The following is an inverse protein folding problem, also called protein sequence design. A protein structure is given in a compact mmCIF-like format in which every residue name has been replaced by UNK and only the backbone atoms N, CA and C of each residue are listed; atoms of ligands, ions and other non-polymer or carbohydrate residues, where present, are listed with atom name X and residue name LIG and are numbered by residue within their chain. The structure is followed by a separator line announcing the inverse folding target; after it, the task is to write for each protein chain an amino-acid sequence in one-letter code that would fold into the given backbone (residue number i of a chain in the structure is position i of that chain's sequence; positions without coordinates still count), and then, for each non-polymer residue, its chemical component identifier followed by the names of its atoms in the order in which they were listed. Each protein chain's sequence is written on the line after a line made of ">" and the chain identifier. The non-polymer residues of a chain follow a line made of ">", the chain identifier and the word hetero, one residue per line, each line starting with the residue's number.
data_IF_265057698188
#
_entry.id   IF_265057698188
#
_cell.length_a   1.000
_cell.length_b   1.000
_cell.length_c   1.000
_cell.angle_alpha   90.00
_cell.angle_beta   90.00
_cell.angle_gamma   90.00
#
_symmetry.space_group_name_H-M   'P 1'
#
loop_
_entity.id
_entity.type
_entity.pdbx_description
1 polymer ?
#
# COMPACT_ATOMS: atom_id res chain seq x y z
N UNK A 1 -2.32 -0.69 22.64
CA UNK A 1 -3.53 -0.71 21.76
C UNK A 1 -4.36 -2.71 22.42
N UNK A 2 -3.84 -3.23 21.47
CA UNK A 2 -3.98 -5.03 21.70
C UNK A 2 -4.24 -5.32 23.07
N UNK A 3 -2.91 -5.51 24.08
CA UNK A 3 -2.88 -5.41 25.34
C UNK A 3 -4.32 -4.64 26.47
N UNK A 4 -4.24 -4.18 25.80
CA UNK A 4 -5.69 -3.27 26.40
C UNK A 4 -7.26 -3.75 25.69
N UNK A 5 -7.26 -4.75 24.96
CA UNK A 5 -8.15 -5.04 24.26
C UNK A 5 -9.21 -4.48 23.44
N UNK A 6 -8.34 -3.50 22.89
CA UNK A 6 -9.16 -2.47 21.79
C UNK A 6 -9.60 -3.35 20.85
N UNK A 7 -8.81 -4.31 20.36
CA UNK A 7 -9.36 -4.65 18.93
C UNK A 7 -10.90 -5.47 18.87
N UNK A 8 -11.55 -5.72 19.99
CA UNK A 8 -12.94 -5.49 20.39
C UNK A 8 -13.80 -4.23 19.72
N UNK A 9 -13.11 -3.11 19.71
CA UNK A 9 -14.05 -1.88 19.38
C UNK A 9 -14.07 -1.78 17.58
N UNK A 10 -13.57 -2.74 16.88
CA UNK A 10 -13.72 -3.38 15.48
C UNK A 10 -15.33 -3.42 15.25
N UNK A 11 -16.12 -4.00 16.15
CA UNK A 11 -17.10 -4.40 16.28
C UNK A 11 -18.24 -3.36 16.19
N UNK A 12 -17.97 -2.08 16.49
CA UNK A 12 -19.05 -1.37 16.69
C UNK A 12 -19.14 -0.01 15.48
N UNK A 13 -17.82 -0.70 14.55
CA UNK A 13 -17.28 0.41 13.14
C UNK A 13 -18.38 0.51 12.45
N UNK A 14 -19.57 0.73 11.93
CA UNK A 14 -20.51 1.09 10.44
C UNK A 14 -19.84 0.27 9.36
N UNK A 15 -20.73 -0.73 9.06
CA UNK A 15 -20.38 -1.53 7.60
C UNK A 15 -20.16 0.32 6.72
N UNK A 16 -20.86 1.50 6.60
CA UNK A 16 -21.04 2.94 6.02
C UNK A 16 -19.60 3.15 5.94
N UNK A 17 -19.01 3.61 7.25
CA UNK A 17 -18.08 3.77 8.08
C UNK A 17 -16.82 3.31 6.69
N UNK A 18 -16.92 2.00 7.26
CA UNK A 18 -15.86 1.46 6.30
C UNK A 18 -15.65 1.35 4.87
N UNK A 19 -16.74 1.09 4.70
CA UNK A 19 -17.08 1.47 3.00
C UNK A 19 -16.49 2.80 2.68
N UNK A 20 -17.35 3.96 3.04
CA UNK A 20 -16.50 5.47 3.27
C UNK A 20 -15.20 5.35 3.07
N UNK A 21 -14.45 5.02 4.31
CA UNK A 21 -12.77 4.88 4.48
C UNK A 21 -12.38 4.35 3.13
N UNK A 22 -12.93 3.21 2.84
CA UNK A 22 -12.10 2.29 1.78
C UNK A 22 -11.83 3.04 0.15
N UNK A 23 -13.42 3.73 -0.07
CA UNK A 23 -13.75 4.71 -1.07
C UNK A 23 -13.06 5.87 -1.24
N UNK A 24 -13.09 6.42 -0.20
CA UNK A 24 -11.57 7.66 -0.17
C UNK A 24 -10.26 7.55 -0.30
N UNK A 25 -10.11 6.22 0.17
CA UNK A 25 -8.81 5.81 -0.57
C UNK A 25 -8.43 5.68 -1.62
N UNK A 26 -9.52 4.70 -2.52
CA UNK A 26 -9.49 4.31 -3.69
C UNK A 26 -9.38 5.77 -4.66
N UNK A 27 -10.00 6.54 -4.31
CA UNK A 27 -9.87 8.19 -4.85
C UNK A 27 -8.99 8.84 -4.86
N UNK A 28 -8.46 8.70 -3.56
CA UNK A 28 -6.99 9.99 -3.15
C UNK A 28 -5.83 8.65 -4.08
N UNK A 29 -5.66 7.69 -3.86
CA UNK A 29 -4.80 6.88 -4.70
C UNK A 29 -4.86 6.77 -6.12
N UNK A 30 -6.03 7.30 -6.66
CA UNK A 30 -6.91 7.52 -8.27
C UNK A 30 -5.57 8.67 -8.79
N UNK A 31 -6.32 9.76 -7.70
CA UNK A 31 -5.41 10.88 -7.78
C UNK A 31 -3.78 10.82 -7.85
N UNK A 32 -3.48 10.56 -6.89
CA UNK A 32 -2.11 10.59 -6.48
C UNK A 32 -1.12 10.14 -7.88
N UNK A 33 -1.82 9.25 -8.47
CA UNK A 33 -1.21 8.06 -9.78
C UNK A 33 -1.33 9.27 -11.50
N UNK A 34 -2.69 9.92 -10.84
CA UNK A 34 -2.67 10.85 -12.03
C UNK A 34 -1.62 11.36 -12.95
N UNK A 35 -0.11 11.91 -11.72
CA UNK A 35 0.62 12.53 -12.07
C UNK A 35 1.39 11.60 -13.52
N UNK A 36 1.88 10.28 -12.63
CA UNK A 36 3.10 9.27 -13.14
C UNK A 36 2.53 8.33 -14.58
N UNK A 37 1.01 8.39 -14.50
CA UNK A 37 0.02 7.60 -16.09
C UNK A 37 0.28 8.49 -16.71
N UNK A 38 -0.31 9.88 -16.68
CA UNK A 38 -0.09 10.67 -17.96
C UNK A 38 1.41 11.51 -17.96
N UNK A 39 2.71 11.19 -17.04
CA UNK A 39 3.89 11.43 -17.25
C UNK A 39 4.00 13.22 -17.20
N UNK A 40 3.10 13.60 -16.13
CA UNK A 40 3.13 15.20 -16.13
C UNK A 40 4.30 15.44 -14.73
N UNK A 41 4.53 16.29 -15.60
CA UNK A 41 5.98 17.03 -14.17
C UNK A 41 5.31 18.22 -13.82
N UNK A 42 5.13 18.11 -12.23
CA UNK A 42 4.71 19.93 -11.64
C UNK A 42 5.44 20.84 -11.61
N UNK A 43 4.91 22.36 -12.39
CA UNK A 43 5.38 23.02 -12.23
C UNK A 43 6.36 23.70 -11.00
N UNK A 44 7.51 24.10 -10.90
CA UNK A 44 8.50 24.68 -9.91
C UNK A 44 8.56 23.89 -9.11
N UNK A 45 8.99 22.36 -9.64
CA UNK A 45 9.33 21.66 -8.58
C UNK A 45 8.40 21.32 -7.08
N UNK A 46 7.30 21.70 -6.72
CA UNK A 46 5.89 21.59 -6.57
C UNK A 46 6.21 20.05 -6.02
N UNK A 47 5.53 19.93 -4.34
CA UNK A 47 5.70 18.71 -4.08
C UNK A 47 4.39 18.68 -3.24
N UNK A 48 3.25 18.34 -3.77
CA UNK A 48 2.10 18.71 -3.22
C UNK A 48 1.93 17.07 -2.33
N UNK A 49 1.06 17.26 -1.05
CA UNK A 49 0.89 16.59 0.07
C UNK A 49 -0.61 16.22 -0.27
N UNK A 50 -1.73 17.14 0.15
CA UNK A 50 -3.02 16.79 0.07
C UNK A 50 -3.25 16.20 -1.68
N UNK A 51 -4.12 15.68 -1.38
CA UNK A 51 -4.94 15.46 -2.55
C UNK A 51 -5.65 16.53 -3.29
N UNK A 52 -6.27 17.75 -2.33
CA UNK A 52 -6.24 18.63 -3.96
C UNK A 52 -5.42 19.42 -4.34
N UNK A 53 -3.82 19.33 -3.63
CA UNK A 53 -2.85 20.19 -4.23
C UNK A 53 -2.30 19.67 -5.18
N UNK A 54 -2.75 17.78 -4.88
CA UNK A 54 -2.52 16.84 -6.31
C UNK A 54 -3.25 17.79 -7.60
N UNK A 55 -4.48 17.24 -6.90
CA UNK A 55 -5.27 17.68 -8.52
C UNK A 55 -4.97 18.96 -8.90
N UNK A 56 -4.47 19.97 -8.22
CA UNK A 56 -4.38 21.80 -8.64
C UNK A 56 -3.24 21.63 -9.25
N UNK A 57 -1.99 21.12 -8.96
CA UNK A 57 -0.48 20.68 -9.47
C UNK A 57 -0.82 19.74 -10.64
N UNK A 58 -1.72 19.11 -10.87
CA UNK A 58 -1.61 18.73 -11.81
C UNK A 58 -2.23 19.09 -13.61
N UNK A 59 -3.88 19.38 -12.83
CA UNK A 59 -4.16 20.47 -13.70
C UNK A 59 -3.23 21.66 -14.82
N UNK A 60 -2.36 22.14 -13.07
CA UNK A 60 -1.15 23.11 -13.92
C UNK A 60 -0.77 22.74 -14.52
N UNK A 61 -0.03 21.21 -14.80
CA UNK A 61 1.25 20.90 -14.92
C UNK A 61 0.72 20.27 -16.37
N UNK A 62 -0.63 20.17 -16.38
CA UNK A 62 -1.16 19.47 -17.68
C UNK A 62 -0.21 19.22 -18.88
N UNK A 63 0.09 20.76 -19.55
CA UNK A 63 0.66 20.96 -20.64
C UNK A 63 2.43 20.25 -20.73
N UNK A 64 2.53 19.49 -19.31
CA UNK A 64 4.13 18.61 -19.74
C UNK A 64 3.56 17.12 -19.60
N UNK A 65 2.51 16.89 -20.13
CA UNK A 65 2.50 15.37 -20.32
C UNK A 65 2.99 14.46 -21.66
N UNK A 66 3.36 13.40 -21.33
CA UNK A 66 4.32 12.66 -22.20
C UNK A 66 3.37 11.54 -22.96
N UNK A 67 3.89 11.07 -23.77
CA UNK A 67 2.60 10.20 -24.70
C UNK A 67 3.29 8.61 -24.54
N UNK A 68 4.41 9.17 -24.24
CA UNK A 68 5.43 7.87 -23.84
C UNK A 68 5.08 7.19 -22.26
N UNK A 69 4.89 7.98 -21.44
CA UNK A 69 4.03 7.43 -20.11
C UNK A 69 2.69 6.96 -20.16
N UNK A 70 1.80 7.72 -20.96
CA UNK A 70 0.49 6.91 -21.36
C UNK A 70 0.17 5.73 -22.25
N UNK A 71 1.18 5.46 -23.12
CA UNK A 71 1.35 4.38 -23.52
C UNK A 71 2.06 3.38 -22.69
N UNK A 72 2.99 3.45 -21.77
CA UNK A 72 3.37 2.00 -20.50
C UNK A 72 2.12 1.92 -19.88
N UNK A 73 1.34 3.36 -19.47
CA UNK A 73 0.35 3.11 -17.85
C UNK A 73 -0.97 2.59 -18.84
N UNK A 74 -1.81 2.52 -19.88
CA UNK A 74 -2.53 2.33 -21.09
C UNK A 74 -2.28 0.67 -21.21
N UNK A 75 -0.83 0.27 -21.61
CA UNK A 75 -0.97 -1.32 -21.83
C UNK A 75 -0.87 -1.52 -20.73
N UNK A 76 -0.64 -1.19 -19.52
CA UNK A 76 0.03 -1.97 -18.27
C UNK A 76 -1.54 -2.40 -18.00
N UNK A 77 -2.32 -1.13 -17.86
CA UNK A 77 -4.04 -0.89 -17.60
C UNK A 77 -4.53 -2.30 -18.40
N UNK A 78 -4.47 -1.82 -19.64
CA UNK A 78 -5.06 -3.38 -20.41
C UNK A 78 -4.67 -4.40 -19.84
N UNK A 79 -3.74 -4.98 -19.41
CA UNK A 79 -3.19 -6.05 -18.78
C UNK A 79 -3.32 -6.24 -17.93
N UNK A 80 -3.52 -5.39 -16.81
CA UNK A 80 -4.67 -5.96 -15.88
C UNK A 80 -5.84 -6.17 -15.54
N UNK A 81 -6.42 -5.65 -16.77
CA UNK A 81 -7.78 -5.74 -17.26
C UNK A 81 -8.39 -7.33 -17.63
N UNK A 82 -7.53 -7.52 -19.07
CA UNK A 82 -7.37 -8.55 -19.38
C UNK A 82 -6.80 -10.14 -18.79
N UNK A 83 -5.82 -9.93 -18.09
CA UNK A 83 -5.20 -11.07 -17.57
C UNK A 83 -5.68 -11.91 -16.66
N UNK A 84 -6.99 -11.51 -16.03
CA UNK A 84 -7.42 -12.27 -15.21
C UNK A 84 -8.66 -13.49 -16.01
N UNK A 85 -8.97 -12.85 -17.53
CA UNK A 85 -9.18 -14.13 -18.33
C UNK A 85 -8.78 -14.76 -18.97
N UNK A 86 -7.59 -14.49 -19.25
CA UNK A 86 -6.51 -15.09 -19.59
C UNK A 86 -5.80 -16.01 -18.74
N UNK A 87 -5.28 -15.51 -17.81
CA UNK A 87 -3.70 -16.54 -16.83
C UNK A 87 -4.84 -16.68 -15.41
N UNK A 88 -5.53 -17.78 -14.96
CA UNK A 88 -6.19 -18.07 -14.02
C UNK A 88 -5.48 -18.10 -12.95
N UNK A 89 -3.97 -18.76 -12.95
CA UNK A 89 -2.84 -18.52 -12.48
C UNK A 89 -1.81 -17.60 -11.86
N UNK A 90 -1.42 -16.47 -12.54
CA UNK A 90 -0.71 -15.62 -13.05
C UNK A 90 -0.98 -14.56 -12.25
N UNK A 91 -0.80 -13.92 -11.45
CA UNK A 91 -1.22 -11.88 -11.01
C UNK A 91 -1.09 -11.36 -12.16
N UNK A 92 -2.27 -10.36 -12.81
CA UNK A 92 -2.17 -10.23 -13.57
C UNK A 92 -1.20 -8.97 -13.29
N UNK A 93 -0.64 -8.14 -12.54
CA UNK A 93 0.18 -7.50 -11.99
C UNK A 93 1.56 -7.43 -12.11
N UNK A 94 2.27 -8.99 -12.28
CA UNK A 94 2.95 -9.28 -12.21
C UNK A 94 3.64 -9.44 -14.18
N UNK A 95 2.61 -9.83 -14.87
CA UNK A 95 2.63 -9.74 -15.79
C UNK A 95 2.32 -7.91 -16.54
N UNK A 96 1.78 -7.32 -16.18
CA UNK A 96 2.20 -5.85 -16.28
C UNK A 96 3.32 -5.07 -15.86
N UNK A 97 4.09 -6.07 -14.77
CA UNK A 97 5.24 -5.13 -14.11
C UNK A 97 6.88 -5.48 -15.43
N UNK A 98 6.67 -6.76 -15.65
CA UNK A 98 7.05 -7.28 -16.67
C UNK A 98 7.37 -7.16 -18.25
N UNK A 99 5.74 -7.26 -18.24
CA UNK A 99 5.54 -6.30 -19.88
C UNK A 99 6.51 -4.72 -19.76
N UNK A 100 6.10 -4.17 -18.81
CA UNK A 100 6.33 -2.39 -18.46
C UNK A 100 8.10 -2.25 -18.61
N UNK A 101 8.51 -3.01 -17.92
CA UNK A 101 10.14 -3.00 -18.09
C UNK A 101 10.95 -3.73 -19.69
N UNK A 102 9.56 -4.32 -20.04
CA UNK A 102 10.52 -4.92 -21.82
C UNK A 102 10.27 -3.70 -22.46
N UNK A 103 8.88 -3.13 -21.98
CA UNK A 103 8.80 -1.70 -22.91
C UNK A 103 9.64 -0.65 -22.94
N UNK A 104 9.84 -0.39 -21.79
CA UNK A 104 10.45 0.53 -21.77
C UNK A 104 12.53 0.39 -21.78
N UNK A 105 12.32 -0.66 -21.88
CA UNK A 105 14.33 -1.31 -22.55
C UNK A 105 14.50 -1.64 -23.87
N UNK A 106 13.20 -1.98 -24.47
CA UNK A 106 13.18 -2.35 -25.75
C UNK A 106 12.82 -1.63 -26.93
N UNK A 107 12.00 -0.32 -26.22
CA UNK A 107 11.44 0.80 -26.95
C UNK A 107 11.88 1.90 -26.48
N UNK A 108 12.32 2.81 -27.42
CA UNK A 108 12.71 4.30 -27.50
C UNK A 108 11.96 4.96 -26.84
N UNK A 109 11.85 4.73 -25.34
CA UNK A 109 10.37 5.33 -24.71
C UNK A 109 10.94 6.31 -23.65
N UNK A 110 10.97 7.58 -23.55
CA UNK A 110 11.32 8.53 -22.80
C UNK A 110 10.19 8.54 -21.29
N UNK A 111 10.37 7.60 -20.46
CA UNK A 111 9.42 7.69 -19.14
C UNK A 111 10.37 7.42 -17.44
N UNK A 112 9.91 8.42 -16.35
CA UNK A 112 10.79 8.11 -15.35
C UNK A 112 10.92 6.71 -15.44
N UNK A 113 11.90 6.36 -14.73
CA UNK A 113 12.25 5.20 -14.09
C UNK A 113 11.87 5.02 -12.96
N UNK A 114 12.25 3.98 -11.76
CA UNK A 114 12.11 4.11 -9.85
C UNK A 114 13.72 4.50 -9.86
N UNK A 115 14.37 3.98 -11.08
CA UNK A 115 15.82 4.17 -10.60
C UNK A 115 16.68 5.79 -11.00
N UNK A 116 15.71 6.62 -11.70
CA UNK A 116 16.04 8.07 -12.29
C UNK A 116 15.51 8.76 -11.38
N UNK A 117 13.76 8.33 -10.48
CA UNK A 117 13.83 8.81 -9.40
C UNK A 117 14.06 8.72 -7.96
N UNK A 118 14.66 7.68 -7.45
CA UNK A 118 15.06 7.19 -6.49
C UNK A 118 16.41 6.43 -6.49
N UNK A 119 17.56 6.62 -5.29
CA UNK A 119 18.13 5.56 -5.04
C UNK A 119 18.43 4.67 -4.61
N UNK A 120 18.61 3.42 -5.26
CA UNK A 120 18.03 2.13 -4.37
C UNK A 120 19.45 1.95 -3.98
N UNK A 121 19.70 1.47 -2.57
CA UNK A 121 20.76 1.20 -2.03
C UNK A 121 20.78 -0.09 -2.14
N UNK A 122 21.67 -1.23 -2.31
CA UNK A 122 22.08 -2.55 -2.20
C UNK A 122 22.54 -2.75 -0.36
N UNK A 123 22.29 -1.98 0.07
CA UNK A 123 22.41 -2.34 1.16
C UNK A 123 21.26 -3.10 1.95
N UNK A 124 21.81 -4.22 3.13
CA UNK A 124 20.59 -4.71 3.28
C UNK A 124 20.51 -3.76 4.97
N UNK A 125 19.30 -3.77 5.40
CA UNK A 125 18.69 -3.05 6.62
C UNK A 125 19.51 -3.19 8.02
N UNK A 126 20.32 -2.17 8.56
CA UNK A 126 20.99 -2.70 9.35
C UNK A 126 20.34 -1.98 11.11
N UNK A 127 20.31 -2.93 11.50
CA UNK A 127 20.09 -2.82 13.15
C UNK A 127 20.57 -1.59 13.60
N UNK A 128 19.68 -0.43 14.39
CA UNK A 128 20.22 1.01 14.67
C UNK A 128 19.00 1.28 16.03
N UNK A 129 19.61 1.39 17.08
CA UNK A 129 18.44 1.92 18.36
C UNK A 129 18.84 3.51 17.62
N UNK A 130 17.61 4.04 17.28
CA UNK A 130 17.61 5.22 17.26
C UNK A 130 18.11 6.52 18.76
N UNK A 131 19.05 7.50 18.40
CA UNK A 131 18.98 7.94 18.98
C UNK A 131 17.84 9.27 19.66
N UNK A 132 16.91 8.56 20.59
CA UNK A 132 15.80 9.87 20.79
C UNK A 132 16.09 10.75 21.97
N UNK A 133 15.10 12.04 21.43
CA UNK A 133 15.64 12.72 22.89
C UNK A 133 14.23 12.75 23.14
N UNK A 134 14.17 13.27 24.55
CA UNK A 134 12.58 13.35 25.25
C UNK A 134 11.62 14.13 24.57
N UNK A 135 12.16 15.18 24.36
CA UNK A 135 11.71 16.61 23.30
C UNK A 135 11.23 16.14 22.25
N UNK A 136 11.86 15.17 21.68
CA UNK A 136 11.30 14.75 20.26
C UNK A 136 9.77 13.63 20.67
N UNK A 137 10.33 12.91 21.52
CA UNK A 137 9.09 11.88 22.12
C UNK A 137 7.83 12.78 22.39
N UNK A 138 8.29 13.96 22.80
CA UNK A 138 7.06 14.64 23.92
C UNK A 138 6.06 15.45 22.64
N UNK A 139 6.61 16.11 21.36
CA UNK A 139 6.27 16.66 20.36
C UNK A 139 6.00 15.14 19.12
N UNK A 140 6.38 14.41 18.98
CA UNK A 140 5.87 13.03 18.08
C UNK A 140 4.49 12.35 18.74
N UNK A 141 4.48 12.36 20.23
CA UNK A 141 3.06 11.70 20.80
C UNK A 141 1.61 11.97 20.00
N UNK A 142 1.30 13.51 19.38
CA UNK A 142 0.32 13.37 19.35
C UNK A 142 0.03 12.72 17.56
N UNK A 143 1.16 12.61 16.88
CA UNK A 143 1.02 12.08 15.47
C UNK A 143 1.29 10.44 15.23
N UNK A 144 1.94 9.47 16.33
CA UNK A 144 2.56 8.76 16.94
C UNK A 144 0.72 8.30 17.26
N UNK A 145 -0.09 8.53 18.20
CA UNK A 145 -1.22 8.29 18.31
C UNK A 145 -2.05 8.46 17.65
N UNK A 146 -2.17 9.28 16.64
CA UNK A 146 -2.97 9.23 15.12
C UNK A 146 -2.53 8.23 14.40
N UNK A 147 -1.54 8.28 13.70
CA UNK A 147 -0.76 6.98 13.16
C UNK A 147 -1.43 5.47 13.89
N UNK A 148 -0.89 5.13 15.16
CA UNK A 148 -1.24 4.17 15.70
C UNK A 148 -2.99 3.50 15.60
N UNK A 149 -3.82 4.61 15.97
CA UNK A 149 -5.14 4.30 15.05
C UNK A 149 -5.30 4.65 14.32
N UNK A 150 -5.48 4.59 13.54
CA UNK A 150 -5.29 4.72 11.59
C UNK A 150 -4.69 3.77 11.54
N UNK A 151 -3.61 3.02 11.87
CA UNK A 151 -2.72 1.59 11.60
C UNK A 151 -3.70 0.26 12.04
N UNK A 152 -4.50 0.72 13.29
CA UNK A 152 -5.05 -0.43 14.05
C UNK A 152 -6.40 -0.60 13.15
N UNK A 153 -7.07 0.53 13.04
CA UNK A 153 -8.58 0.28 11.90
C UNK A 153 -8.44 0.04 10.61
N UNK A 154 -7.02 0.09 10.10
CA UNK A 154 -6.85 -0.36 8.97
C UNK A 154 -6.35 -1.88 8.59
N UNK A 155 -5.50 -2.04 9.76
CA UNK A 155 -5.40 -3.99 9.87
C UNK A 155 -6.55 -4.55 10.16
N UNK A 156 -7.28 -4.07 10.79
CA UNK A 156 -8.56 -4.37 11.84
C UNK A 156 -9.49 -4.80 10.24
N UNK A 157 -9.41 -3.65 10.11
CA UNK A 157 -10.78 -3.77 8.76
C UNK A 157 -9.84 -4.75 7.47
N UNK A 158 -8.57 -4.78 7.43
CA UNK A 158 -7.85 -5.33 6.19
C UNK A 158 -8.76 -7.12 6.82
N UNK A 159 -8.69 -7.60 8.20
CA UNK A 159 -8.82 -8.75 8.69
C UNK A 159 -10.57 -8.73 8.35
N UNK A 160 -11.09 -7.97 8.85
CA UNK A 160 -12.47 -8.26 8.41
C UNK A 160 -13.07 -8.55 7.51
N UNK A 161 -12.34 -8.43 6.41
CA UNK A 161 -12.49 -8.32 4.68
C UNK A 161 -12.24 -9.31 4.06
N UNK A 162 -10.68 -9.91 4.92
CA UNK A 162 -10.45 -11.33 4.75
C UNK A 162 -10.98 -12.40 5.18
N UNK A 163 -11.71 -11.92 6.57
CA UNK A 163 -12.93 -12.88 7.21
C UNK A 163 -14.23 -12.91 6.11
N UNK A 164 -14.63 -12.11 5.87
CA UNK A 164 -15.65 -12.42 4.89
C UNK A 164 -15.16 -12.78 3.74
N UNK A 165 -13.98 -12.85 3.18
CA UNK A 165 -13.77 -13.85 1.78
C UNK A 165 -13.19 -15.17 2.22
N UNK A 166 -12.99 -15.42 2.89
CA UNK A 166 -11.93 -17.01 3.57
C UNK A 166 -13.41 -17.76 4.57
N UNK A 167 -14.44 -16.87 4.90
CA UNK A 167 -15.21 -17.93 5.98
C UNK A 167 -14.32 -17.91 7.12
N UNK A 168 -13.63 -16.94 7.37
CA UNK A 168 -12.84 -17.26 8.60
C UNK A 168 -13.03 -16.57 9.61
N UNK A 169 -12.19 -16.65 10.94
CA UNK A 169 -12.38 -15.52 12.17
C UNK A 169 -11.11 -15.01 12.47
N UNK A 170 -11.01 -13.88 12.29
CA UNK A 170 -9.46 -13.30 13.10
C UNK A 170 -9.68 -13.09 15.14
N UNK A 171 -8.08 -13.27 15.51
CA UNK A 171 -8.54 -12.43 16.49
C UNK A 171 -7.49 -10.99 16.88
N UNK A 172 -8.82 -10.36 16.94
CA UNK A 172 -8.43 -8.86 16.56
C UNK A 172 -7.42 -8.32 17.47
N UNK A 173 -6.95 -8.40 18.95
CA UNK A 173 -6.01 -8.19 20.24
C UNK A 173 -5.00 -8.94 19.38
N UNK A 174 -4.78 -9.98 18.89
CA UNK A 174 -3.43 -10.50 19.07
C UNK A 174 -2.84 -9.94 17.31
N UNK A 175 -3.66 -9.36 16.42
CA UNK A 175 -3.67 -8.90 15.13
C UNK A 175 -3.24 -7.47 15.63
N UNK A 176 -3.32 -6.55 16.89
CA UNK A 176 -2.95 -5.43 16.60
C UNK A 176 -1.69 -5.62 17.56
N UNK A 177 -1.11 -6.64 18.86
CA UNK A 177 0.10 -6.88 18.95
C UNK A 177 0.86 -7.48 18.09
N UNK A 178 0.94 -7.82 17.59
CA UNK A 178 1.44 -8.21 15.51
C UNK A 178 2.10 -7.15 15.24
N UNK A 179 1.02 -6.17 14.89
CA UNK A 179 0.93 -5.09 13.98
C UNK A 179 1.94 -4.29 14.68
N UNK A 180 2.05 -4.04 16.38
CA UNK A 180 2.65 -3.30 17.11
C UNK A 180 4.09 -3.82 17.64
N UNK A 181 4.77 -4.92 17.40
CA UNK A 181 5.90 -5.79 17.30
C UNK A 181 6.18 -5.42 15.85
N UNK A 182 5.48 -5.81 14.68
CA UNK A 182 6.08 -5.43 13.33
C UNK A 182 6.37 -4.03 13.07
N UNK A 183 5.72 -2.51 13.68
CA UNK A 183 6.00 -1.83 13.59
C UNK A 183 7.36 -1.12 14.24
N UNK A 184 7.77 -1.75 15.34
CA UNK A 184 8.77 -1.93 16.84
C UNK A 184 10.38 -2.17 16.12
N UNK A 185 9.83 -3.54 15.54
CA UNK A 185 10.86 -4.29 14.62
C UNK A 185 11.31 -3.34 13.43
N UNK A 186 10.57 -2.84 13.13
CA UNK A 186 10.41 -1.96 11.68
C UNK A 186 11.76 -0.69 11.92
N UNK A 187 11.04 -0.33 13.40
CA UNK A 187 11.79 1.49 13.49
C UNK A 187 13.03 0.62 13.41
N UNK A 188 13.36 -0.45 14.15
CA UNK A 188 14.93 -0.86 14.57
C UNK A 188 15.69 -1.16 13.29
N UNK A 189 14.76 -1.16 12.60
CA UNK A 189 15.63 -1.67 11.14
C UNK A 189 15.95 -0.11 9.89
N UNK A 190 15.41 0.77 10.73
CA UNK A 190 15.07 2.33 10.00
C UNK A 190 13.93 2.24 9.17
N UNK A 191 13.05 1.37 9.48
CA UNK A 191 11.98 1.18 8.63
C UNK A 191 10.54 2.53 8.89
N UNK A 192 9.87 2.77 8.18
CA UNK A 192 8.47 3.39 8.36
C UNK A 192 7.57 2.78 8.99
N UNK A 193 6.39 3.22 9.72
CA UNK A 193 5.49 2.53 9.95
C UNK A 193 4.54 1.84 8.53
N UNK A 194 3.65 1.10 9.26
CA UNK A 194 3.30 -0.06 8.40
C UNK A 194 2.20 -0.80 8.63
N UNK A 195 1.35 -0.68 8.10
CA UNK A 195 -0.02 -1.41 8.86
C UNK A 195 -0.61 -2.45 7.11
N UNK A 196 -1.65 -3.16 7.76
CA UNK A 196 -2.82 -4.32 6.76
C UNK A 196 -2.84 -3.28 5.56
N UNK A 197 -3.01 -4.16 4.72
CA UNK A 197 -3.85 -3.08 3.27
C UNK A 197 -4.72 -4.41 2.70
N UNK A 198 -5.94 -3.41 2.60
CA UNK A 198 -7.21 -4.40 1.93
C UNK A 198 -7.08 -4.66 0.99
N UNK A 199 -6.69 -3.70 0.07
CA UNK A 199 -6.60 -4.56 -1.43
C UNK A 199 -5.91 -5.16 -1.70
N UNK A 200 -4.88 -5.15 -0.90
CA UNK A 200 -3.13 -6.57 -0.66
C UNK A 200 -3.81 -7.55 -0.81
N UNK A 201 -4.24 -7.30 0.61
CA UNK A 201 -4.72 -8.94 1.41
C UNK A 201 -6.27 -9.46 0.61
N UNK A 202 -7.20 -8.75 -0.30
CA UNK A 202 -7.86 -8.86 -1.18
C UNK A 202 -7.09 -9.74 -3.01
N UNK A 203 -6.73 -9.22 -2.45
CA UNK A 203 -5.78 -9.88 -3.82
C UNK A 203 -5.19 -11.20 -3.91
N UNK A 204 -4.63 -11.15 -2.61
CA UNK A 204 -3.67 -12.47 -2.57
C UNK A 204 -4.68 -13.61 -1.79
N UNK A 205 -5.88 -12.87 -1.77
CA UNK A 205 -7.08 -14.10 -0.75
C UNK A 205 -7.78 -14.76 -2.44
N UNK A 206 -7.87 -13.91 -3.62
CA UNK A 206 -8.18 -14.11 -4.51
C UNK A 206 -7.57 -14.59 -5.56
N UNK A 207 -5.95 -15.02 -5.39
CA UNK A 207 -5.16 -15.74 -5.33
C UNK A 207 -4.34 -16.97 -5.08
N UNK A 208 -5.20 -17.38 -4.23
CA UNK A 208 -5.72 -18.77 -3.48
C UNK A 208 -5.06 -18.61 -1.86
N UNK A 209 -5.05 -17.96 -1.46
CA UNK A 209 -4.75 -17.55 -0.18
C UNK A 209 -6.06 -17.74 0.66
N UNK A 210 -6.03 -19.11 1.90
CA UNK A 210 -7.26 -19.75 2.25
C UNK A 210 -6.96 -19.60 3.58
N UNK A 211 -6.11 -19.16 3.89
CA UNK A 211 -5.85 -18.93 5.53
C UNK A 211 -4.75 -17.55 6.12
N UNK A 212 -5.03 -17.83 7.77
CA UNK A 212 -4.17 -16.46 7.86
C UNK A 212 -2.87 -16.72 7.81
N UNK A 213 -2.46 -18.21 7.87
CA UNK A 213 -0.93 -18.68 7.74
C UNK A 213 -0.44 -18.40 6.41
N UNK A 214 -1.31 -18.83 5.33
CA UNK A 214 -1.73 -18.40 4.15
C UNK A 214 -1.20 -17.09 3.55
N UNK A 215 -1.72 -16.30 3.85
CA UNK A 215 -1.67 -14.81 4.00
C UNK A 215 -0.80 -14.03 4.86
N UNK A 216 -0.04 -14.16 5.79
CA UNK A 216 1.37 -14.48 6.29
C UNK A 216 2.59 -14.23 5.56
N UNK A 217 2.25 -15.51 5.47
CA UNK A 217 4.06 -16.21 5.52
C UNK A 217 4.08 -17.61 4.67
N UNK A 218 3.55 -17.85 3.42
CA UNK A 218 4.85 -18.95 2.87
C UNK A 218 4.35 -20.35 3.64
N UNK A 219 4.07 -20.30 4.83
CA UNK A 219 3.83 -21.34 5.90
C UNK A 219 3.23 -22.67 5.34
N UNK A 220 3.84 -23.58 5.47
CA UNK A 220 3.85 -25.16 5.31
C UNK A 220 2.06 -25.52 6.01
N UNK A 221 1.06 -25.87 5.17
CA UNK A 221 -0.13 -26.04 5.38
C UNK A 221 0.18 -27.30 6.32
N UNK A 222 0.05 -27.34 7.33
CA UNK A 222 -0.07 -28.69 8.37
C UNK A 222 -1.47 -29.33 8.00
N UNK A 223 -2.29 -29.94 6.88
CA UNK A 223 -3.02 -30.85 6.57
C UNK A 223 -2.96 -32.05 8.43
N UNK A 224 -4.03 -31.45 9.33
CA UNK A 224 -4.69 -32.64 10.20
C UNK A 224 -5.96 -32.47 10.12
#
# INVERSE_FOLDING_TARGET
>A
MGLCHFGSLIKFIPYTITTGFTSGIAVTIVIGQLKDFFGVTYPNGLKPIETMEKLNAFALGFSSFHVDALIVGGVSLAILIISPYIFKRIPGSLIAVVIGILMVKFLPLHVSTIGNLYTITNDLPSFHIPAVKFSMVKSSIPNAFTIAVLAAIESLLSCVVADGMINGKHRSDTELVAQGLGNIASALFGGIPATGAIARTAANIKNGAVSYTHLRAHETELHL
#
